data_IF_460820769238
#
_entry.id   IF_460820769238
#
_cell.length_a   1.000
_cell.length_b   1.000
_cell.length_c   1.000
_cell.angle_alpha   90.00
_cell.angle_beta   90.00
_cell.angle_gamma   90.00
#
_symmetry.space_group_name_H-M   'P 1'
#
loop_
_entity.id
_entity.type
_entity.pdbx_description
1 polymer ?
#
# COMPACT_ATOMS: atom_id res chain seq x y z
N UNK A 1 5.35 -21.29 -1.59
CA UNK A 1 5.60 -20.00 -2.01
C UNK A 1 5.76 -20.25 -2.96
N UNK A 2 5.39 -18.85 -4.06
CA UNK A 2 4.93 -18.73 -5.30
C UNK A 2 6.00 -18.47 -6.10
N UNK A 3 6.71 -19.22 -7.41
CA UNK A 3 7.95 -18.02 -7.38
C UNK A 3 7.05 -17.33 -8.94
N UNK A 4 8.04 -16.23 -9.24
CA UNK A 4 7.39 -15.34 -10.24
C UNK A 4 8.75 -14.82 -10.93
N UNK A 5 8.99 -14.84 -12.27
CA UNK A 5 9.87 -14.25 -12.69
C UNK A 5 9.97 -13.01 -13.84
N UNK A 6 10.60 -12.10 -13.63
CA UNK A 6 10.30 -11.00 -14.13
C UNK A 6 11.75 -10.31 -14.82
N UNK A 7 11.48 -9.89 -16.15
CA UNK A 7 12.69 -9.24 -16.72
C UNK A 7 12.80 -7.50 -16.34
N UNK A 8 14.03 -7.40 -16.25
CA UNK A 8 14.58 -5.77 -15.67
C UNK A 8 15.33 -5.34 -16.49
N UNK A 9 14.91 -4.07 -17.14
CA UNK A 9 15.85 -3.51 -18.44
C UNK A 9 17.29 -3.16 -17.44
N UNK A 10 16.81 -2.67 -15.84
CA UNK A 10 18.38 -2.39 -15.34
C UNK A 10 18.62 -2.66 -13.75
N UNK A 11 19.20 -3.99 -13.84
CA UNK A 11 19.07 -5.23 -12.32
C UNK A 11 19.91 -4.74 -11.89
N UNK A 12 20.97 -3.86 -12.23
CA UNK A 12 22.39 -2.97 -11.55
C UNK A 12 21.58 -2.23 -10.42
N UNK A 13 20.49 -1.99 -10.56
CA UNK A 13 19.49 -1.22 -9.25
C UNK A 13 19.66 -2.00 -7.96
N UNK A 14 19.38 -3.26 -8.19
CA UNK A 14 18.66 -3.86 -7.32
C UNK A 14 20.19 -4.47 -6.91
N UNK A 15 21.40 -4.44 -7.45
CA UNK A 15 22.77 -5.34 -7.03
C UNK A 15 23.35 -4.15 -6.34
N UNK A 16 23.15 -2.82 -6.13
CA UNK A 16 23.35 -1.78 -5.17
C UNK A 16 22.32 -2.18 -3.90
N UNK A 17 21.32 -2.07 -3.90
CA UNK A 17 21.05 -2.59 -2.87
C UNK A 17 21.42 -3.47 -2.13
N UNK A 18 21.65 -4.81 -2.53
CA UNK A 18 21.98 -6.00 -2.10
C UNK A 18 23.52 -5.41 -1.73
N UNK A 19 24.55 -4.72 -1.91
CA UNK A 19 25.77 -4.26 -1.70
C UNK A 19 25.47 -3.78 -0.37
N UNK A 20 24.46 -3.03 -0.09
CA UNK A 20 24.53 -2.14 1.32
C UNK A 20 23.63 -2.48 1.87
N UNK A 21 22.61 -3.71 1.88
CA UNK A 21 22.01 -4.47 2.74
C UNK A 21 22.37 -5.59 2.98
N UNK A 22 23.03 -6.53 2.32
CA UNK A 22 23.81 -7.36 2.74
C UNK A 22 22.76 -8.47 2.68
N UNK A 23 22.29 -8.58 2.11
CA UNK A 23 20.88 -9.59 1.81
C UNK A 23 20.63 -10.18 0.49
N UNK A 24 20.17 -11.36 0.59
CA UNK A 24 19.51 -12.17 -1.34
C UNK A 24 18.88 -11.13 -1.72
N UNK A 25 18.94 -11.26 -3.40
CA UNK A 25 18.44 -10.53 -4.62
C UNK A 25 16.68 -10.68 -4.43
N UNK A 26 16.52 -11.41 -4.04
CA UNK A 26 14.97 -11.94 -3.64
C UNK A 26 14.18 -11.37 -2.39
N UNK A 27 14.96 -11.27 -1.74
CA UNK A 27 14.95 -10.88 -0.49
C UNK A 27 14.70 -9.01 -0.60
N UNK A 28 15.95 -8.72 -1.30
CA UNK A 28 15.66 -7.07 -1.66
C UNK A 28 14.70 -7.01 -2.44
N UNK A 29 14.17 -7.60 -3.81
CA UNK A 29 13.08 -7.40 -4.69
C UNK A 29 12.09 -7.87 -3.87
N UNK A 30 11.38 -8.32 -2.86
CA UNK A 30 10.33 -9.08 -1.84
C UNK A 30 10.02 -7.15 -1.39
N UNK A 31 10.90 -6.41 -0.43
CA UNK A 31 11.10 -5.64 0.47
C UNK A 31 10.65 -4.39 -0.28
N UNK A 32 11.18 -4.43 -1.36
CA UNK A 32 11.02 -3.13 -2.50
C UNK A 32 9.64 -3.12 -3.04
N UNK A 33 9.31 -4.57 -3.52
CA UNK A 33 7.67 -5.09 -4.00
C UNK A 33 6.74 -4.25 -2.39
N UNK A 34 6.88 -4.93 -1.47
CA UNK A 34 6.22 -4.28 -0.46
C UNK A 34 5.84 -2.86 -0.43
N UNK A 35 7.19 -2.02 -0.28
CA UNK A 35 7.24 -1.05 0.06
C UNK A 35 6.37 0.01 -1.41
N UNK A 36 7.02 -0.48 -2.42
CA UNK A 36 6.43 -0.06 -3.60
C UNK A 36 4.56 -0.24 -3.95
N UNK A 37 4.16 -1.34 -3.42
CA UNK A 37 2.78 -1.12 -3.59
C UNK A 37 2.16 -0.42 -2.33
N UNK A 38 2.95 -0.33 -1.64
CA UNK A 38 2.46 0.86 -0.34
C UNK A 38 2.12 2.39 -0.59
N UNK A 39 3.25 2.70 -1.37
CA UNK A 39 3.70 4.18 -1.49
C UNK A 39 2.75 3.93 -2.91
N UNK A 40 2.63 3.26 -3.81
CA UNK A 40 1.81 3.40 -4.86
C UNK A 40 0.58 3.23 -4.98
N UNK A 41 -0.05 2.59 -4.16
CA UNK A 41 -1.53 2.51 -3.03
C UNK A 41 -1.68 4.51 -2.93
N UNK A 42 -0.82 4.50 -1.58
CA UNK A 42 -1.53 6.19 -1.39
C UNK A 42 -1.38 6.93 -2.51
N UNK A 43 -0.31 7.04 -3.39
CA UNK A 43 -0.73 7.56 -4.71
C UNK A 43 -1.80 8.10 -5.27
N UNK A 44 -2.26 6.78 -5.30
CA UNK A 44 -3.13 6.29 -6.66
C UNK A 44 -4.60 6.76 -5.61
N UNK A 45 -4.26 6.89 -3.87
CA UNK A 45 -5.67 6.92 -2.86
C UNK A 45 -5.82 8.91 -3.11
N UNK A 46 -4.31 9.34 -2.98
CA UNK A 46 -4.24 11.15 -3.49
C UNK A 46 -4.65 11.44 -4.13
N UNK A 47 -4.94 10.55 -5.53
CA UNK A 47 -5.51 11.35 -6.88
C UNK A 47 -6.93 10.83 -7.16
N UNK A 48 -7.54 10.55 -5.67
CA UNK A 48 -8.33 9.80 -5.76
C UNK A 48 -9.04 8.72 -6.60
N UNK A 49 -7.90 8.23 -7.64
CA UNK A 49 -8.22 6.69 -8.21
C UNK A 49 -8.62 5.57 -7.79
N UNK A 50 -8.63 5.47 -6.52
CA UNK A 50 -9.26 4.31 -5.53
C UNK A 50 -9.84 4.29 -4.32
N UNK A 51 -10.53 3.57 -4.10
CA UNK A 51 -11.52 4.02 -2.88
C UNK A 51 -10.81 3.05 -1.29
N UNK A 52 -10.93 3.46 -0.61
CA UNK A 52 -9.80 3.06 0.53
C UNK A 52 -10.32 1.39 0.62
N UNK A 53 -11.07 0.86 0.60
CA UNK A 53 -10.97 -0.54 0.63
C UNK A 53 -9.88 -0.80 -0.37
N UNK A 54 -10.40 -0.56 -1.77
CA UNK A 54 -9.43 -0.72 -2.87
C UNK A 54 -7.86 -0.06 -2.99
N UNK A 55 -7.83 0.67 -2.22
CA UNK A 55 -6.29 1.00 -1.29
C UNK A 55 -5.57 -0.12 -0.58
N UNK A 56 -6.47 -0.44 0.57
CA UNK A 56 -6.17 -1.24 1.21
C UNK A 56 -5.53 -3.03 1.03
N UNK A 57 -6.27 -3.08 -0.19
CA UNK A 57 -6.07 -4.33 -0.94
C UNK A 57 -4.83 -4.15 -1.99
N UNK A 58 -4.62 -3.09 -2.38
CA UNK A 58 -3.69 -2.87 -3.37
C UNK A 58 -2.11 -2.81 -2.55
N UNK A 59 -2.29 -2.52 -1.26
CA UNK A 59 -1.01 -2.14 -0.45
C UNK A 59 -1.10 -3.03 0.41
N UNK A 60 -2.37 -4.39 0.03
CA UNK A 60 -2.31 -5.74 0.88
C UNK A 60 -2.14 -5.61 2.43
N UNK A 61 -2.85 -4.34 2.80
CA UNK A 61 -3.53 -4.10 4.32
C UNK A 61 -4.90 -4.45 4.35
N UNK A 62 -5.29 -4.54 5.88
CA UNK A 62 -6.45 -4.59 6.32
C UNK A 62 -6.65 -3.02 6.19
N UNK A 63 -8.12 -2.74 5.95
CA UNK A 63 -8.62 -1.48 5.67
C UNK A 63 -8.17 -0.79 7.11
N UNK A 64 -8.09 -1.11 8.11
CA UNK A 64 -7.05 -0.52 9.31
C UNK A 64 -6.20 -0.04 9.26
N UNK A 65 -5.41 -1.24 8.54
CA UNK A 65 -3.79 -1.33 8.61
C UNK A 65 -3.41 -0.13 7.57
N UNK A 66 -4.03 0.27 6.63
CA UNK A 66 -4.10 1.01 5.61
C UNK A 66 -4.61 2.70 5.99
N UNK A 67 -5.85 2.59 6.66
CA UNK A 67 -6.08 3.95 7.46
C UNK A 67 -4.75 4.36 8.56
N UNK A 68 -4.35 3.47 9.35
CA UNK A 68 -2.84 3.76 9.95
C UNK A 68 -1.81 4.28 8.75
N UNK A 69 -1.29 3.66 7.70
CA UNK A 69 -0.63 3.71 6.97
C UNK A 69 -0.80 5.64 6.26
N UNK A 70 -2.39 5.71 5.98
CA UNK A 70 -2.57 7.19 5.39
C UNK A 70 -2.16 7.98 6.41
N UNK A 71 -2.59 7.72 7.78
CA UNK A 71 -2.28 8.93 8.72
C UNK A 71 -1.02 8.85 9.20
N UNK A 72 0.30 8.01 9.10
CA UNK A 72 1.18 8.17 9.14
C UNK A 72 2.54 9.08 7.84
N UNK A 73 1.30 9.15 7.02
CA UNK A 73 1.75 9.85 5.46
C UNK A 73 0.97 11.44 5.57
N UNK A 74 0.17 11.36 6.86
CA UNK A 74 -0.41 12.83 6.69
C UNK A 74 -1.36 13.14 5.26
N UNK A 75 -2.07 12.00 4.97
CA UNK A 75 -2.76 11.54 3.92
C UNK A 75 -4.32 12.00 4.39
N UNK A 76 -5.31 12.85 4.26
CA UNK A 76 -6.21 13.26 4.72
C UNK A 76 -7.20 12.28 3.77
N UNK A 77 -8.36 11.53 4.79
CA UNK A 77 -9.30 10.67 4.29
C UNK A 77 -10.47 11.47 3.74
N UNK A 78 -10.44 11.52 2.13
CA UNK A 78 -11.64 11.90 1.04
C UNK A 78 -12.87 11.83 1.34
N UNK A 79 -13.42 11.73 2.40
CA UNK A 79 -14.61 11.20 2.64
C UNK A 79 -15.73 12.48 2.88
N UNK A 80 -16.46 12.29 1.65
CA UNK A 80 -17.49 13.43 1.99
C UNK A 80 -18.54 13.20 3.61
N UNK A 81 -19.49 14.24 3.94
CA UNK A 81 -20.52 14.01 4.93
C UNK A 81 -21.21 12.97 4.50
N UNK A 82 -21.71 12.64 3.24
CA UNK A 82 -22.49 11.56 3.37
C UNK A 82 -21.89 10.11 3.69
N UNK A 83 -20.98 9.88 2.98
CA UNK A 83 -20.30 8.87 3.04
C UNK A 83 -20.26 8.29 5.06
N UNK A 84 -19.25 9.60 5.12
CA UNK A 84 -19.08 9.74 6.80
C UNK A 84 -20.63 9.20 7.41
N UNK A 85 -21.64 9.96 7.20
CA UNK A 85 -23.09 10.05 7.78
C UNK A 85 -22.98 8.13 7.77
N UNK A 86 -23.12 7.56 6.58
CA UNK A 86 -23.22 6.39 5.80
C UNK A 86 -22.59 4.77 7.26
N UNK A 87 -21.24 5.37 7.01
CA UNK A 87 -20.65 4.41 7.70
C UNK A 87 -21.06 4.75 9.01
N UNK A 88 -21.05 6.23 9.81
CA UNK A 88 -21.50 6.20 11.60
C UNK A 88 -23.20 4.96 11.52
N UNK A 89 -23.49 5.24 10.93
CA UNK A 89 -24.91 4.53 10.71
C UNK A 89 -25.26 3.25 10.95
N UNK A 90 -23.63 2.55 9.76
CA UNK A 90 -23.75 1.26 9.63
C UNK A 90 -23.08 0.41 11.07
N UNK A 91 -22.63 1.24 11.57
CA UNK A 91 -21.41 0.87 12.56
C UNK A 91 -22.68 1.25 14.23
N UNK A 92 -23.36 1.83 13.65
CA UNK A 92 -24.32 2.06 15.24
C UNK A 92 -25.28 0.69 15.38
N UNK A 93 -25.40 -0.08 13.81
CA UNK A 93 -26.58 -1.33 13.70
C UNK A 93 -25.74 -2.59 14.15
N UNK A 94 -24.25 -2.40 14.01
CA UNK A 94 -23.28 -3.46 14.81
C UNK A 94 -23.12 -3.68 15.54
N UNK A 95 -23.21 -2.53 16.79
CA UNK A 95 -23.35 -2.83 17.90
C UNK A 95 -24.38 -2.61 18.53
#
# INVERSE_FOLDING_TARGET
>A
MRTTSVRLEEPESVTAFQKVLKEKKSEVLRQLIEKGRKAKSLELFKQKKVSLGLGARLAGLTVSGYLDLLEENRIPLNLSRREAQKALNTARKVM
#
